data_IF_177675454274
#
_entry.id   IF_177675454274
#
_cell.length_a   1.000
_cell.length_b   1.000
_cell.length_c   1.000
_cell.angle_alpha   90.00
_cell.angle_beta   90.00
_cell.angle_gamma   90.00
#
_symmetry.space_group_name_H-M   'P 1'
#
loop_
_entity.id
_entity.type
_entity.pdbx_description
1 polymer ?
#
# COMPACT_ATOMS: atom_id res chain seq x y z
N UNK A 1 33.32 21.92 -34.91
CA UNK A 1 33.08 22.94 -34.24
C UNK A 1 34.20 23.74 -33.11
N UNK A 2 33.56 24.76 -32.75
CA UNK A 2 34.77 26.09 -32.08
C UNK A 2 35.39 25.88 -30.85
N UNK A 3 36.45 25.25 -30.56
CA UNK A 3 36.94 25.21 -29.18
C UNK A 3 36.65 26.36 -27.63
N UNK A 4 36.35 27.39 -28.40
CA UNK A 4 35.66 28.39 -27.36
C UNK A 4 34.28 27.90 -27.33
N UNK A 5 33.75 27.39 -27.86
CA UNK A 5 32.38 27.10 -27.55
C UNK A 5 32.31 25.63 -26.25
N UNK A 6 33.29 25.02 -26.65
CA UNK A 6 33.46 23.71 -25.98
C UNK A 6 34.52 24.24 -24.20
N UNK A 7 35.13 25.29 -24.23
CA UNK A 7 35.54 26.01 -22.86
C UNK A 7 34.46 26.42 -22.68
N UNK A 8 33.39 27.03 -22.97
CA UNK A 8 31.97 27.97 -22.34
C UNK A 8 30.93 26.68 -21.67
N UNK A 9 31.25 25.64 -22.37
CA UNK A 9 30.10 24.63 -22.16
C UNK A 9 31.12 24.15 -20.65
N UNK A 10 32.02 24.11 -20.45
CA UNK A 10 32.50 23.65 -19.21
C UNK A 10 32.45 24.15 -17.82
N UNK A 11 32.90 25.67 -18.46
CA UNK A 11 32.66 26.59 -17.51
C UNK A 11 31.41 26.44 -16.69
N UNK A 12 30.29 26.46 -17.57
CA UNK A 12 28.61 26.13 -16.99
C UNK A 12 28.93 24.94 -15.90
N UNK A 13 29.27 24.16 -16.86
CA UNK A 13 29.07 22.28 -15.81
C UNK A 13 29.94 22.67 -14.31
N UNK A 14 31.10 23.09 -14.35
CA UNK A 14 31.67 23.27 -13.36
C UNK A 14 30.90 24.52 -12.75
N UNK A 15 30.46 25.61 -12.66
CA UNK A 15 29.59 26.65 -12.18
C UNK A 15 27.98 25.90 -11.74
N UNK A 16 27.67 24.71 -12.49
CA UNK A 16 26.60 24.10 -12.37
C UNK A 16 26.52 22.99 -11.11
N UNK A 17 28.12 22.29 -11.23
CA UNK A 17 28.79 21.19 -10.24
C UNK A 17 28.87 22.33 -8.78
N UNK A 18 29.74 23.34 -8.57
CA UNK A 18 29.79 24.15 -7.35
C UNK A 18 28.47 24.48 -6.93
N UNK A 19 27.00 24.68 -7.59
CA UNK A 19 25.91 25.40 -6.98
C UNK A 19 25.34 23.74 -6.56
N UNK A 20 25.32 22.33 -7.17
CA UNK A 20 24.64 21.44 -6.77
C UNK A 20 25.34 20.89 -5.19
N UNK A 21 27.41 20.82 -5.71
CA UNK A 21 28.12 20.77 -4.11
C UNK A 21 27.64 21.20 -3.17
N UNK A 22 27.26 22.86 -2.96
CA UNK A 22 27.07 23.68 -1.82
C UNK A 22 25.39 23.07 -1.47
N UNK A 23 24.26 22.72 -2.40
CA UNK A 23 23.18 21.98 -2.14
C UNK A 23 23.23 21.21 -0.94
N UNK A 24 24.32 19.98 -1.73
CA UNK A 24 24.39 19.07 -1.32
C UNK A 24 24.87 19.30 0.41
N UNK A 25 25.94 19.74 0.54
CA UNK A 25 26.71 20.17 1.53
C UNK A 25 25.70 20.79 3.08
N UNK A 26 25.10 22.01 2.31
CA UNK A 26 23.52 22.33 3.01
C UNK A 26 22.61 21.28 3.88
N UNK A 27 22.09 20.52 2.90
CA UNK A 27 21.14 19.57 3.26
C UNK A 27 21.88 18.11 3.93
N UNK A 28 23.24 17.85 3.53
CA UNK A 28 23.72 17.43 4.70
C UNK A 28 23.48 17.55 6.21
N UNK A 29 24.44 19.22 6.42
CA UNK A 29 24.01 19.68 7.27
C UNK A 29 22.96 19.98 7.86
N UNK A 30 21.72 20.00 7.55
CA UNK A 30 20.24 19.77 7.59
C UNK A 30 19.67 18.11 8.19
N UNK A 31 20.81 17.51 7.38
CA UNK A 31 20.12 16.08 7.80
C UNK A 31 20.81 16.03 9.61
N UNK A 32 22.11 16.00 9.45
CA UNK A 32 22.75 15.76 10.77
C UNK A 32 22.26 16.55 11.76
N UNK A 33 21.87 18.11 11.46
CA UNK A 33 21.11 18.56 12.65
C UNK A 33 19.38 17.94 13.14
N UNK A 34 19.03 17.55 12.17
CA UNK A 34 17.83 16.97 12.63
C UNK A 34 17.99 15.42 13.40
N UNK A 35 18.69 14.62 12.86
CA UNK A 35 19.29 13.27 13.44
C UNK A 35 19.74 13.39 14.95
N UNK A 36 20.61 14.39 15.25
CA UNK A 36 21.16 15.21 16.76
C UNK A 36 19.77 15.17 17.39
N UNK A 37 18.78 16.09 17.00
CA UNK A 37 17.46 16.28 17.57
C UNK A 37 16.48 15.23 17.86
N UNK A 38 16.46 14.43 17.09
CA UNK A 38 15.88 13.46 17.41
C UNK A 38 16.80 12.39 18.30
N UNK A 39 17.93 12.08 18.74
CA UNK A 39 18.84 11.04 19.48
C UNK A 39 18.39 12.24 20.96
N UNK A 40 18.84 13.07 20.93
CA UNK A 40 17.87 14.16 22.64
C UNK A 40 16.78 13.40 22.46
N UNK A 41 15.33 13.42 21.52
CA UNK A 41 14.47 13.15 22.06
C UNK A 41 14.05 11.49 22.58
N UNK A 42 14.32 11.00 22.19
CA UNK A 42 15.07 9.75 22.40
C UNK A 42 15.22 9.31 23.31
N UNK A 43 16.34 10.15 23.98
CA UNK A 43 17.44 10.13 25.07
C UNK A 43 16.51 10.78 26.43
N UNK A 44 15.64 12.03 26.32
CA UNK A 44 14.92 12.48 26.82
C UNK A 44 13.01 11.53 27.35
N UNK A 45 12.56 10.85 26.62
CA UNK A 45 11.12 9.96 26.60
C UNK A 45 11.50 8.49 26.88
N UNK A 46 12.91 8.48 27.50
CA UNK A 46 13.32 6.96 28.85
C UNK A 46 13.20 5.73 27.84
N UNK A 47 13.18 5.48 26.57
CA UNK A 47 12.84 4.70 26.02
C UNK A 47 14.60 4.12 25.30
N UNK A 48 14.95 3.05 24.71
CA UNK A 48 16.05 2.78 24.83
C UNK A 48 16.43 2.49 23.33
N UNK A 49 15.27 2.66 22.27
CA UNK A 49 15.79 2.32 21.24
C UNK A 49 14.40 3.60 20.29
N UNK A 50 14.88 4.17 19.58
CA UNK A 50 13.86 5.08 18.84
C UNK A 50 12.61 4.37 18.06
N UNK A 51 12.56 2.80 17.52
CA UNK A 51 11.72 2.41 17.24
C UNK A 51 10.82 2.19 17.94
N UNK A 52 11.25 1.75 19.49
CA UNK A 52 9.91 1.29 20.72
C UNK A 52 9.44 2.99 20.88
N UNK A 53 10.03 3.91 20.86
CA UNK A 53 9.32 5.15 20.84
C UNK A 53 8.34 5.34 20.15
N UNK A 54 8.96 5.27 19.14
CA UNK A 54 7.58 5.12 17.78
C UNK A 54 6.51 4.05 18.14
N UNK A 55 6.67 3.25 18.54
CA UNK A 55 5.51 2.43 18.79
C UNK A 55 4.63 2.81 20.12
N UNK A 56 5.10 2.83 20.48
CA UNK A 56 4.75 3.31 22.05
C UNK A 56 3.61 4.78 21.61
N UNK A 57 4.14 5.57 20.63
CA UNK A 57 3.77 6.37 20.17
C UNK A 57 2.52 6.42 19.67
N UNK A 58 2.60 5.32 18.41
CA UNK A 58 1.83 4.96 17.56
C UNK A 58 0.45 4.33 18.85
N UNK A 59 0.75 3.47 19.57
CA UNK A 59 0.01 2.86 20.47
C UNK A 59 -1.05 4.34 21.12
N UNK A 60 -0.29 4.66 22.17
CA UNK A 60 -0.66 5.90 22.73
C UNK A 60 -1.95 7.01 21.56
N UNK A 61 -1.63 7.33 20.31
CA UNK A 61 -2.26 7.92 19.67
C UNK A 61 -3.25 7.49 18.35
N UNK A 62 -3.16 5.84 18.56
CA UNK A 62 -4.16 5.36 17.90
C UNK A 62 -3.57 4.98 16.27
N UNK A 63 -2.38 5.20 15.93
CA UNK A 63 -2.00 5.96 14.40
C UNK A 63 -1.95 4.38 13.82
N UNK A 64 -2.85 4.63 12.28
CA UNK A 64 -3.20 3.48 11.66
C UNK A 64 -1.86 3.51 10.44
N UNK A 65 -0.92 2.85 10.88
CA UNK A 65 -0.27 2.75 10.20
C UNK A 65 -0.63 1.85 8.69
N UNK A 66 -0.93 2.52 7.66
CA UNK A 66 -1.68 2.12 6.08
C UNK A 66 -0.63 1.04 5.74
N UNK A 67 0.15 0.65 6.19
CA UNK A 67 1.38 -0.39 5.89
C UNK A 67 1.65 -1.42 6.79
N UNK A 68 1.33 -1.48 7.97
CA UNK A 68 1.36 -2.90 8.49
C UNK A 68 0.07 -3.94 8.83
N UNK A 69 -0.61 -3.61 7.45
CA UNK A 69 -1.55 -4.50 8.03
C UNK A 69 -1.68 -5.56 6.03
N UNK A 70 -0.30 -6.08 5.77
CA UNK A 70 0.12 -7.03 5.01
C UNK A 70 0.08 -8.19 5.41
N UNK A 71 0.86 -8.21 6.47
CA UNK A 71 1.39 -9.88 7.36
C UNK A 71 0.53 -10.32 8.20
N UNK A 72 -0.32 -9.55 8.49
CA UNK A 72 -1.73 -10.27 9.84
C UNK A 72 -2.64 -10.53 9.01
N UNK A 73 -3.07 -10.36 7.98
CA UNK A 73 -4.43 -10.54 7.44
C UNK A 73 -4.13 -11.90 7.03
N UNK A 74 -4.91 -12.98 7.88
CA UNK A 74 -4.99 -14.01 7.41
C UNK A 74 -4.96 -14.80 5.88
N UNK A 75 -4.05 -15.65 5.22
CA UNK A 75 -4.21 -15.38 3.37
C UNK A 75 -5.11 -15.59 3.52
N UNK A 76 -5.46 -14.88 2.58
CA UNK A 76 -7.34 -14.97 1.86
C UNK A 76 -7.26 -16.37 0.91
N UNK A 77 -7.68 -17.30 1.15
CA UNK A 77 -7.26 -18.32 1.00
C UNK A 77 -7.95 -18.24 -0.17
N UNK A 78 -7.17 -18.51 -1.91
CA UNK A 78 -7.80 -18.30 -2.87
C UNK A 78 -8.41 -19.28 -2.63
N UNK A 79 -10.22 -18.55 -2.89
CA UNK A 79 -11.10 -19.66 -2.71
C UNK A 79 -11.36 -20.43 -4.32
N UNK A 80 -12.15 -22.00 -3.43
CA UNK A 80 -11.89 -23.10 -4.21
C UNK A 80 -12.65 -22.55 -5.29
N UNK A 81 -12.24 -22.74 -6.95
CA UNK A 81 -13.14 -22.59 -7.98
C UNK A 81 -14.34 -23.63 -7.57
N UNK A 82 -15.51 -23.15 -7.49
CA UNK A 82 -16.92 -23.40 -7.14
C UNK A 82 -17.19 -23.91 -8.75
N UNK A 83 -18.31 -25.35 -8.81
CA UNK A 83 -18.34 -26.00 -9.89
C UNK A 83 -19.90 -25.56 -10.01
N UNK A 84 -20.50 -25.22 -10.84
CA UNK A 84 -21.77 -24.36 -11.25
C UNK A 84 -22.81 -25.44 -11.37
N UNK A 85 -23.42 -26.18 -10.54
CA UNK A 85 -24.43 -27.36 -11.03
C UNK A 85 -25.55 -26.23 -11.28
N UNK A 86 -26.99 -26.88 -11.56
CA UNK A 86 -28.12 -26.08 -12.39
C UNK A 86 -28.46 -25.84 -10.58
N UNK A 87 -28.98 -26.54 -9.79
CA UNK A 87 -29.43 -26.36 -8.36
C UNK A 87 -28.47 -25.73 -7.62
N UNK A 88 -27.00 -25.14 -7.75
CA UNK A 88 -26.71 -24.51 -7.45
C UNK A 88 -27.01 -23.04 -7.73
N UNK A 89 -26.87 -22.84 -8.83
CA UNK A 89 -27.78 -21.49 -9.56
C UNK A 89 -29.03 -21.25 -9.12
N UNK A 90 -29.64 -22.03 -9.16
CA UNK A 90 -31.54 -21.58 -8.61
C UNK A 90 -31.48 -21.21 -7.02
N UNK A 91 -30.90 -22.23 -6.80
CA UNK A 91 -30.34 -21.77 -5.27
C UNK A 91 -30.16 -19.93 -4.41
N UNK A 92 -28.59 -19.70 -5.86
CA UNK A 92 -27.92 -18.83 -5.34
C UNK A 92 -29.67 -17.64 -6.06
N UNK A 93 -30.14 -17.86 -6.97
CA UNK A 93 -31.39 -17.19 -7.25
C UNK A 93 -32.55 -16.98 -6.80
N UNK A 94 -32.77 -18.01 -5.85
CA UNK A 94 -33.53 -18.02 -4.75
C UNK A 94 -33.10 -16.97 -3.69
N UNK A 95 -32.12 -17.09 -2.95
CA UNK A 95 -31.54 -15.99 -2.05
C UNK A 95 -31.35 -14.73 -1.96
N UNK A 96 -31.05 -14.65 -3.70
CA UNK A 96 -31.06 -12.79 -4.19
C UNK A 96 -32.06 -12.30 -4.17
N UNK A 97 -33.30 -13.09 -4.16
CA UNK A 97 -34.56 -12.88 -4.17
C UNK A 97 -34.80 -11.52 -2.86
N UNK A 98 -34.02 -12.18 -1.66
CA UNK A 98 -34.06 -11.82 -0.82
C UNK A 98 -33.00 -11.31 0.25
N UNK A 99 -31.86 -11.65 -0.29
CA UNK A 99 -30.46 -11.03 0.25
C UNK A 99 -29.62 -10.39 -0.93
N UNK A 100 -29.08 -9.23 -0.16
CA UNK A 100 -27.91 -8.52 -1.01
C UNK A 100 -26.96 -9.52 -1.60
N UNK A 101 -26.08 -9.45 -3.19
CA UNK A 101 -25.17 -10.49 -3.40
C UNK A 101 -24.11 -10.85 -2.72
N UNK A 102 -23.55 -9.25 -1.96
CA UNK A 102 -22.55 -9.72 -0.80
C UNK A 102 -23.12 -10.81 0.58
N UNK A 103 -23.96 -10.41 0.67
CA UNK A 103 -24.38 -11.25 1.68
C UNK A 103 -24.76 -12.84 1.36
N UNK A 104 -25.30 -12.91 0.24
CA UNK A 104 -25.04 -14.65 -0.52
C UNK A 104 -23.57 -14.70 -0.84
N UNK A 105 -22.66 -13.96 -1.34
CA UNK A 105 -21.16 -14.54 -1.67
C UNK A 105 -20.30 -14.77 0.09
N UNK A 106 -21.01 -14.56 0.39
CA UNK A 106 -20.73 -15.02 2.10
C UNK A 106 -21.33 -16.28 2.81
N UNK A 107 -22.57 -16.29 2.65
CA UNK A 107 -23.48 -17.10 3.24
C UNK A 107 -23.04 -18.28 2.54
N UNK A 108 -22.93 -18.54 1.26
CA UNK A 108 -22.40 -19.68 0.37
C UNK A 108 -20.95 -19.95 0.29
N UNK A 109 -19.96 -19.18 0.43
CA UNK A 109 -18.74 -19.00 0.18
C UNK A 109 -18.11 -18.78 -0.99
N UNK A 110 -19.41 -18.75 -2.00
CA UNK A 110 -19.14 -18.66 -3.87
C UNK A 110 -18.87 -16.82 -3.91
N UNK A 111 -17.50 -16.55 -4.97
CA UNK A 111 -16.86 -15.21 -5.75
C UNK A 111 -18.19 -14.72 -5.93
N UNK A 112 -18.22 -13.42 -5.38
CA UNK A 112 -18.86 -12.15 -5.77
C UNK A 112 -19.14 -11.98 -6.83
N UNK A 113 -18.18 -12.74 -8.01
CA UNK A 113 -17.98 -12.27 -9.33
C UNK A 113 -18.78 -13.88 -9.96
N UNK A 114 -18.91 -14.70 -9.50
CA UNK A 114 -19.64 -16.15 -9.90
C UNK A 114 -21.14 -15.81 -9.69
N UNK A 115 -22.05 -15.03 -8.30
CA UNK A 115 -23.23 -14.84 -7.75
C UNK A 115 -23.72 -13.57 -9.33
N UNK A 116 -23.16 -12.66 -9.88
CA UNK A 116 -22.96 -11.87 -10.44
C UNK A 116 -23.22 -11.98 -11.68
N UNK A 117 -22.16 -13.15 -12.21
CA UNK A 117 -22.57 -14.27 -13.61
C UNK A 117 -24.23 -15.17 -13.19
N UNK A 118 -24.60 -15.09 -12.49
CA UNK A 118 -25.63 -16.21 -12.16
C UNK A 118 -27.05 -15.10 -12.32
N UNK A 119 -26.36 -14.20 -11.32
CA UNK A 119 -28.05 -13.04 -11.78
C UNK A 119 -27.80 -12.49 -13.30
N UNK A 120 -26.61 -12.53 -13.70
CA UNK A 120 -26.85 -12.14 -15.37
C UNK A 120 -27.42 -13.04 -16.22
N UNK A 121 -27.84 -14.46 -15.37
CA UNK A 121 -28.23 -15.50 -16.64
C UNK A 121 -26.91 -16.11 -17.45
N UNK A 122 -25.49 -15.48 -17.36
CA UNK A 122 -24.75 -16.35 -17.88
C UNK A 122 -24.65 -17.80 -17.55
N UNK A 123 -25.09 -18.79 -16.63
CA UNK A 123 -25.48 -19.97 -16.33
C UNK A 123 -26.97 -20.35 -16.47
N UNK A 124 -27.41 -19.78 -17.54
CA UNK A 124 -28.60 -20.08 -17.92
C UNK A 124 -28.99 -21.40 -19.27
N UNK A 125 -27.70 -21.01 -19.87
CA UNK A 125 -27.59 -21.69 -21.38
C UNK A 125 -26.68 -23.11 -21.01
N UNK A 126 -26.68 -23.95 -19.55
CA UNK A 126 -26.24 -24.96 -19.83
C UNK A 126 -26.90 -26.05 -20.01
N UNK A 127 -27.24 -26.57 -21.25
CA UNK A 127 -27.64 -27.40 -21.92
C UNK A 127 -27.05 -28.78 -21.99
#
# INVERSE_FOLDING_TARGET
MSIHNELKRIEKAEQTLAKQKKKLIEQQKKEKAAHAKLETVVKQSGFDTPKELVEALIEKYGIRLHRRRAAAAAPSGRRKRTKITPELRDEVKAKLKEHSMNKVSKDMEISYAVIAKIAKGAYDKAK
#
